data_IF_188079871523
#
_entry.id   IF_188079871523
#
_cell.length_a   1.000
_cell.length_b   1.000
_cell.length_c   1.000
_cell.angle_alpha   90.00
_cell.angle_beta   90.00
_cell.angle_gamma   90.00
#
_symmetry.space_group_name_H-M   'P 1'
#
loop_
_entity.id
_entity.type
_entity.pdbx_description
1 polymer ?
#
# COMPACT_ATOMS: atom_id res chain seq x y z
N UNK A 1 -11.37 -3.62 -13.04
CA UNK A 1 -10.76 -2.69 -13.54
C UNK A 1 -9.52 -2.49 -14.27
N UNK A 2 -9.18 -2.08 -15.30
CA UNK A 2 -7.45 -1.84 -15.72
C UNK A 2 -7.46 -0.30 -15.24
N UNK A 3 -6.50 -0.37 -14.53
CA UNK A 3 -5.99 1.32 -14.40
C UNK A 3 -5.29 1.97 -15.68
N UNK A 4 -5.63 2.99 -16.03
CA UNK A 4 -4.57 3.78 -17.47
C UNK A 4 -3.40 3.82 -16.68
N UNK A 5 -2.54 3.80 -17.74
CA UNK A 5 -1.01 4.74 -17.00
C UNK A 5 -0.73 5.38 -16.27
N UNK A 6 -1.66 6.92 -16.52
CA UNK A 6 -1.45 8.32 -15.72
C UNK A 6 -2.64 7.64 -14.39
N UNK A 7 -3.16 7.00 -14.43
CA UNK A 7 -3.73 7.40 -13.06
C UNK A 7 -2.60 5.87 -12.41
N UNK A 8 -2.00 4.74 -12.65
CA UNK A 8 -0.84 4.43 -12.27
C UNK A 8 0.14 5.43 -11.31
N UNK A 9 0.91 6.29 -12.35
CA UNK A 9 2.04 7.39 -11.99
C UNK A 9 1.20 8.19 -10.83
N UNK A 10 -0.13 8.82 -11.27
CA UNK A 10 -0.49 10.16 -9.91
C UNK A 10 -0.57 8.91 -8.95
N UNK A 11 -1.42 7.30 -8.73
CA UNK A 11 -0.93 6.66 -7.33
C UNK A 11 0.64 6.68 -6.82
N UNK A 12 1.16 6.40 -7.62
CA UNK A 12 3.10 6.37 -7.52
C UNK A 12 3.34 7.68 -6.65
N UNK A 13 2.96 8.94 -7.45
CA UNK A 13 3.79 10.14 -6.82
C UNK A 13 2.97 10.34 -5.76
N UNK A 14 1.81 10.28 -5.46
CA UNK A 14 0.72 10.13 -4.20
C UNK A 14 1.34 9.30 -2.88
N UNK A 15 1.85 7.91 -3.20
CA UNK A 15 2.30 7.28 -2.34
C UNK A 15 3.88 8.10 -1.78
N UNK A 16 4.55 8.25 -3.39
CA UNK A 16 5.83 9.15 -2.79
C UNK A 16 5.40 10.32 -1.77
N UNK A 17 4.87 10.98 -1.97
CA UNK A 17 5.05 11.94 -1.27
C UNK A 17 3.90 11.59 0.51
N UNK A 18 3.30 11.27 0.52
CA UNK A 18 2.91 10.17 1.90
C UNK A 18 4.20 9.68 2.35
N UNK A 19 5.03 9.54 1.94
CA UNK A 19 6.34 9.02 2.89
C UNK A 19 7.12 9.63 3.19
N UNK A 20 6.74 10.70 2.98
CA UNK A 20 7.65 11.86 3.82
C UNK A 20 7.05 12.23 5.21
N UNK A 21 5.97 11.86 5.55
CA UNK A 21 5.17 11.62 7.00
C UNK A 21 5.45 10.27 7.85
N UNK A 22 5.65 9.91 7.28
CA UNK A 22 6.67 7.97 7.83
C UNK A 22 7.70 8.72 9.02
N UNK A 23 6.87 7.68 10.28
CA UNK A 23 7.68 8.30 11.80
C UNK A 23 8.65 6.97 11.76
N UNK A 24 9.92 6.42 11.18
CA UNK A 24 10.83 5.43 11.08
C UNK A 24 11.91 5.61 12.25
N UNK A 25 12.69 5.81 12.96
CA UNK A 25 13.29 6.72 14.13
C UNK A 25 14.26 5.45 14.06
N UNK A 26 13.44 4.36 14.05
CA UNK A 26 14.37 2.77 14.72
C UNK A 26 14.81 2.39 13.20
N UNK A 27 14.06 1.55 12.76
CA UNK A 27 14.19 0.82 11.22
C UNK A 27 14.88 2.19 10.29
N UNK A 28 14.95 3.68 9.86
CA UNK A 28 14.70 4.28 8.91
C UNK A 28 14.54 4.22 7.68
N UNK A 29 14.03 3.05 7.16
CA UNK A 29 13.17 3.02 6.20
C UNK A 29 11.62 3.40 6.15
N UNK A 30 11.43 4.17 5.34
CA UNK A 30 10.23 5.36 5.02
C UNK A 30 9.55 4.70 3.71
N UNK A 31 7.64 4.24 4.20
CA UNK A 31 7.31 3.64 3.12
C UNK A 31 5.91 4.87 3.01
N UNK A 32 5.63 4.97 2.32
CA UNK A 32 4.47 5.59 1.93
C UNK A 32 3.42 4.44 0.89
N UNK A 33 2.05 4.89 1.19
CA UNK A 33 1.17 3.73 0.27
C UNK A 33 -0.05 5.03 0.02
N UNK A 34 -0.36 5.00 -1.44
CA UNK A 34 -1.89 5.25 -2.01
C UNK A 34 -3.02 4.32 -2.40
N UNK A 35 -3.85 4.08 -1.93
CA UNK A 35 -5.19 3.14 -1.62
C UNK A 35 -5.92 4.16 -2.61
N UNK A 36 -6.41 3.21 -3.62
CA UNK A 36 -7.52 3.71 -4.29
C UNK A 36 -8.87 3.15 -4.09
N UNK A 37 -9.79 3.97 -3.59
CA UNK A 37 -11.11 3.51 -3.45
C UNK A 37 -12.25 3.27 -4.23
N UNK A 38 -13.26 2.30 -4.45
CA UNK A 38 -14.19 2.71 -5.10
C UNK A 38 -14.89 3.82 -4.98
N UNK A 39 -15.06 4.32 -4.31
CA UNK A 39 -15.31 5.86 -4.31
C UNK A 39 -14.46 6.73 -5.28
N UNK A 40 -13.94 6.44 -5.69
CA UNK A 40 -12.90 7.28 -6.51
C UNK A 40 -11.62 8.40 -5.87
N UNK A 41 -11.76 8.24 -4.37
CA UNK A 41 -11.20 9.10 -3.58
C UNK A 41 -9.61 7.87 -3.06
N UNK A 42 -8.74 8.98 -2.88
CA UNK A 42 -7.07 8.47 -2.53
C UNK A 42 -6.80 8.71 -1.02
N UNK A 43 -6.95 7.58 -0.77
CA UNK A 43 -6.76 7.42 0.75
C UNK A 43 -5.03 7.01 1.34
N UNK A 44 -4.20 7.84 1.99
CA UNK A 44 -2.66 7.56 1.68
C UNK A 44 -2.36 7.32 3.68
N UNK A 45 -1.00 6.58 3.30
CA UNK A 45 -0.84 5.89 4.69
C UNK A 45 0.65 6.12 4.51
N UNK A 46 1.04 6.22 5.92
CA UNK A 46 2.61 5.92 5.70
C UNK A 46 3.07 5.42 7.32
N UNK A 47 4.47 4.21 7.36
CA UNK A 47 4.54 3.28 8.10
C UNK A 47 5.00 4.30 9.15
N UNK A 48 4.43 3.86 10.94
CA UNK A 48 4.88 4.95 11.85
C UNK A 48 5.25 3.58 13.16
N UNK A 49 6.56 3.93 13.24
CA UNK A 49 6.96 2.64 14.07
C UNK A 49 6.75 3.26 15.56
N UNK A 50 7.41 1.99 16.75
CA UNK A 50 6.80 2.17 18.02
C UNK A 50 7.74 1.54 18.95
N UNK A 51 8.67 2.22 19.87
CA UNK A 51 9.41 1.47 20.45
C UNK A 51 8.57 -0.24 21.19
N UNK A 52 7.57 -0.30 20.98
CA UNK A 52 7.43 -1.58 21.09
C UNK A 52 6.89 -2.16 19.94
N UNK A 53 7.22 -3.42 19.69
CA UNK A 53 7.01 -3.76 18.28
C UNK A 53 5.92 -4.02 17.49
N UNK A 54 5.00 -4.17 18.86
CA UNK A 54 3.28 -4.49 17.83
C UNK A 54 2.39 -3.75 17.48
N UNK A 55 2.48 -2.21 18.48
CA UNK A 55 1.75 -1.19 18.39
C UNK A 55 2.80 -0.56 17.25
N UNK A 56 3.42 -0.84 16.48
CA UNK A 56 3.90 0.09 14.99
C UNK A 56 2.89 -0.40 13.89
N UNK A 57 2.61 0.37 13.14
CA UNK A 57 2.41 0.11 11.84
C UNK A 57 2.30 0.32 10.45
N UNK A 58 2.26 -0.30 9.56
CA UNK A 58 3.12 -0.62 8.08
C UNK A 58 1.98 0.79 7.41
N UNK A 59 2.54 1.33 6.64
CA UNK A 59 1.83 2.26 5.15
C UNK A 59 0.35 1.66 4.67
N UNK A 60 0.82 0.84 4.30
CA UNK A 60 -0.73 -0.13 3.45
C UNK A 60 -1.64 -0.35 5.03
N UNK A 61 -1.55 -0.55 5.77
CA UNK A 61 -2.44 -0.65 6.77
C UNK A 61 -3.37 0.56 7.13
N UNK A 62 -2.25 1.35 7.72
CA UNK A 62 -2.39 2.91 7.67
C UNK A 62 -3.82 3.81 6.90
N UNK A 63 -3.66 3.23 5.76
CA UNK A 63 -3.72 3.79 4.62
C UNK A 63 -5.35 3.29 4.30
N UNK A 64 -5.37 1.98 4.74
CA UNK A 64 -6.65 0.60 5.10
C UNK A 64 -7.84 1.49 6.14
N UNK A 65 -6.82 1.60 7.07
CA UNK A 65 -7.92 1.61 8.49
C UNK A 65 -8.07 3.35 7.80
N UNK A 66 -7.55 4.30 7.61
CA UNK A 66 -7.84 5.25 7.75
C UNK A 66 -9.12 5.32 6.06
N UNK A 67 -9.36 5.01 5.34
CA UNK A 67 -10.14 4.55 4.71
C UNK A 67 -11.52 3.94 4.94
N UNK A 68 -11.20 2.74 5.86
CA UNK A 68 -12.71 2.32 6.52
C UNK A 68 -13.06 3.05 7.45
N UNK A 69 -12.34 3.80 8.25
CA UNK A 69 -12.57 4.33 9.29
C UNK A 69 -13.26 5.89 8.48
N UNK A 70 -13.28 5.90 7.83
CA UNK A 70 -14.18 6.91 6.90
C UNK A 70 -15.36 6.27 5.78
N UNK A 71 -15.32 5.50 6.37
CA UNK A 71 -16.66 4.58 5.40
C UNK A 71 -16.24 4.26 4.11
N UNK A 72 -15.46 4.14 4.01
CA UNK A 72 -14.63 2.97 2.44
C UNK A 72 -14.00 1.79 2.68
N UNK A 73 -15.18 0.94 2.30
CA UNK A 73 -14.64 -0.28 2.14
C UNK A 73 -14.52 -1.28 0.74
N UNK A 74 -14.12 -0.80 0.16
CA UNK A 74 -14.15 -1.25 -1.50
C UNK A 74 -12.93 -0.48 -2.05
N UNK A 75 -12.13 -0.78 -2.43
CA UNK A 75 -10.68 -0.65 -2.92
C UNK A 75 -10.42 -1.48 -4.52
N UNK A 76 -9.89 -0.61 -5.46
CA UNK A 76 -9.60 -0.73 -6.82
C UNK A 76 -8.02 -1.26 -6.72
N UNK A 77 -7.04 -0.66 -6.13
CA UNK A 77 -5.76 -0.54 -6.25
C UNK A 77 -4.98 -0.22 -5.10
N UNK A 78 -3.78 -0.38 -4.88
CA UNK A 78 -2.82 0.52 -4.11
C UNK A 78 -1.47 0.08 -4.14
N UNK A 79 -0.77 1.73 -4.46
CA UNK A 79 0.37 1.94 -4.98
C UNK A 79 1.45 1.74 -3.57
N UNK A 80 2.74 1.92 -3.29
CA UNK A 80 3.51 1.45 -2.30
C UNK A 80 5.08 1.97 -2.95
N UNK A 81 5.45 2.78 -2.47
CA UNK A 81 6.89 3.35 -2.39
C UNK A 81 7.75 3.06 -1.15
N UNK A 82 9.02 2.93 -1.24
CA UNK A 82 9.57 2.38 0.05
C UNK A 82 10.89 2.63 0.28
N UNK A 83 11.97 3.21 0.70
CA UNK A 83 13.28 3.33 1.02
C UNK A 83 14.04 3.87 1.91
N UNK A 84 14.92 3.92 2.10
CA UNK A 84 16.08 4.80 3.07
C UNK A 84 14.93 6.05 3.29
N UNK A 85 14.92 6.25 4.93
CA UNK A 85 14.74 7.37 5.28
C UNK A 85 15.47 8.93 4.75
N UNK A 86 17.05 8.79 4.67
CA UNK A 86 17.81 9.94 3.68
C UNK A 86 17.90 9.52 2.01
N UNK A 87 16.83 8.63 1.79
CA UNK A 87 17.02 8.79 -0.05
C UNK A 87 15.58 8.87 -0.41
N UNK A 88 16.37 9.85 -1.71
CA UNK A 88 14.53 10.63 -2.49
C UNK A 88 13.74 9.25 -3.10
N UNK A 89 12.56 9.63 -2.73
CA UNK A 89 11.84 8.59 -3.33
C UNK A 89 11.86 8.68 -5.07
N UNK A 90 11.16 7.58 -5.51
CA UNK A 90 11.09 7.61 -6.90
C UNK A 90 12.23 8.00 -7.73
N UNK A 91 13.91 8.37 -6.58
CA UNK A 91 14.91 8.01 -7.67
C UNK A 91 16.20 6.83 -7.80
N UNK A 92 16.13 6.16 -6.96
CA UNK A 92 16.92 5.11 -7.13
C UNK A 92 16.72 3.88 -5.57
N UNK A 93 15.20 3.92 -5.46
CA UNK A 93 14.62 3.02 -4.09
C UNK A 93 14.67 1.90 -5.49
N UNK A 94 14.28 0.68 -4.02
CA UNK A 94 14.18 -0.32 -4.23
C UNK A 94 12.85 -0.68 -4.43
N UNK A 95 12.27 -2.31 -4.77
CA UNK A 95 10.80 -2.47 -4.76
C UNK A 95 10.38 -2.95 -3.30
N UNK A 96 9.44 -2.45 -2.86
CA UNK A 96 9.07 -2.60 -1.85
C UNK A 96 7.48 -3.29 -1.63
N UNK A 97 7.73 -4.10 -1.29
CA UNK A 97 6.18 -5.33 -1.14
C UNK A 97 5.49 -5.12 -0.10
N UNK A 98 4.24 -5.63 0.10
CA UNK A 98 3.86 -5.18 1.54
C UNK A 98 3.48 -6.41 2.24
N UNK A 99 4.04 -6.34 3.82
CA UNK A 99 4.49 -7.66 4.18
C UNK A 99 2.98 -8.23 4.48
N UNK A 100 3.05 -9.24 5.09
CA UNK A 100 1.96 -10.73 5.03
C UNK A 100 1.17 -10.09 5.77
N UNK A 101 1.25 -9.13 6.55
CA UNK A 101 0.25 -8.60 7.67
C UNK A 101 -0.57 -8.20 6.65
N UNK A 102 0.14 -7.30 6.36
CA UNK A 102 -0.83 -5.77 5.65
C UNK A 102 -1.74 -7.13 4.01
N UNK A 103 -0.96 -7.91 3.46
CA UNK A 103 -1.28 -8.52 2.76
C UNK A 103 -2.76 -9.54 2.96
N UNK A 104 -2.85 -9.68 4.20
CA UNK A 104 -3.92 -10.51 5.16
C UNK A 104 -5.11 -9.02 5.28
N UNK A 105 -5.08 -8.37 5.72
CA UNK A 105 -5.13 -6.80 5.67
C UNK A 105 -6.72 -6.63 4.56
N UNK A 106 -5.61 -6.10 3.54
CA UNK A 106 -6.54 -5.56 1.88
C UNK A 106 -7.20 -6.92 2.00
N UNK A 107 -7.17 -8.50 2.29
CA UNK A 107 -8.24 -9.69 1.73
C UNK A 107 -9.16 -9.72 2.30
N UNK A 108 -9.27 -8.84 3.64
CA UNK A 108 -10.76 -8.69 4.34
C UNK A 108 -11.67 -7.99 2.95
N UNK A 109 -11.23 -6.76 2.34
CA UNK A 109 -11.98 -5.92 1.68
C UNK A 109 -11.61 -6.17 0.09
N UNK A 110 -11.16 -6.67 -0.54
CA UNK A 110 -11.22 -6.91 -1.73
C UNK A 110 -11.15 -8.24 -2.49
N UNK A 111 -11.88 -8.67 -3.91
CA UNK A 111 -11.70 -9.56 -4.68
C UNK A 111 -10.09 -9.41 -4.84
N UNK A 112 -9.30 -10.56 -4.85
CA UNK A 112 -7.78 -10.68 -4.56
C UNK A 112 -7.44 -11.12 -6.37
N UNK A 113 -8.30 -11.33 -7.00
CA UNK A 113 -8.17 -11.63 -7.87
C UNK A 113 -8.18 -10.46 -9.42
N UNK A 114 -8.86 -9.17 -8.50
CA UNK A 114 -9.03 -8.09 -9.68
C UNK A 114 -8.63 -6.44 -8.88
N UNK A 115 -7.91 -7.15 -7.27
CA UNK A 115 -7.40 -6.03 -6.72
C UNK A 115 -5.65 -5.20 -7.25
N UNK A 116 -5.28 -4.79 -7.33
CA UNK A 116 -3.95 -4.19 -8.30
C UNK A 116 -3.02 -3.87 -6.81
N UNK A 117 -2.24 -4.65 -7.02
CA UNK A 117 -0.99 -3.68 -6.06
C UNK A 117 0.11 -3.35 -6.85
N UNK A 118 0.07 -2.24 -6.91
CA UNK A 118 1.79 -1.41 -7.82
C UNK A 118 2.51 -0.89 -6.67
N UNK A 119 4.03 -2.24 -7.06
CA UNK A 119 5.45 -1.73 -6.42
C UNK A 119 6.09 -0.86 -7.74
N UNK A 120 6.42 0.60 -6.94
CA UNK A 120 7.16 1.44 -7.73
C UNK A 120 8.38 1.42 -7.07
N UNK A 121 9.39 1.72 -8.11
CA UNK A 121 10.86 2.09 -7.83
C UNK A 121 10.93 3.43 -8.12
N UNK A 122 10.79 3.38 -9.51
CA UNK A 122 10.16 5.29 -9.83
C UNK A 122 8.84 5.33 -10.69
N UNK A 123 8.79 6.64 -11.05
CA UNK A 123 7.58 6.79 -11.87
C UNK A 123 7.27 5.97 -13.23
N UNK A 124 8.33 5.76 -13.29
CA UNK A 124 8.51 4.57 -14.70
C UNK A 124 8.82 3.18 -14.55
N UNK A 125 9.29 3.17 -13.63
CA UNK A 125 9.18 2.01 -13.71
C UNK A 125 8.48 1.02 -11.76
N UNK A 126 7.82 0.43 -12.78
CA UNK A 126 7.00 -0.29 -11.36
C UNK A 126 6.53 -1.70 -12.46
N UNK A 127 5.85 -2.54 -11.08
CA UNK A 127 5.47 -3.87 -11.25
C UNK A 127 4.31 -3.61 -10.46
N UNK A 128 2.95 -4.29 -11.52
CA UNK A 128 1.61 -4.37 -11.20
C UNK A 128 1.36 -6.03 -10.90
N UNK A 129 0.88 -6.40 -9.62
CA UNK A 129 0.70 -7.48 -9.29
C UNK A 129 -0.75 -7.83 -9.18
N UNK A 130 -1.60 -8.50 -9.33
CA UNK A 130 -2.74 -8.81 -8.21
C UNK A 130 -2.37 -9.15 -6.69
N UNK A 131 -3.60 -8.95 -6.17
CA UNK A 131 -3.60 -9.39 -4.50
C UNK A 131 -3.32 -11.34 -4.80
N UNK A 132 -3.91 -11.87 -5.25
CA UNK A 132 -3.86 -13.49 -5.71
C UNK A 132 -2.56 -13.53 -6.08
N UNK A 133 -1.81 -12.59 -6.79
CA UNK A 133 -0.46 -13.77 -6.96
C UNK A 133 0.46 -13.02 -5.50
N UNK A 134 0.15 -12.46 -4.78
CA UNK A 134 1.32 -12.32 -3.66
C UNK A 134 0.55 -12.68 -2.78
N UNK A 135 -0.82 -13.46 -2.73
CA UNK A 135 -1.21 -13.84 -1.39
C UNK A 135 -1.86 -14.67 -1.87
N UNK A 136 -1.17 -16.17 -2.27
CA UNK A 136 -2.08 -17.60 -3.15
C UNK A 136 -2.42 -18.02 -2.04
N UNK A 137 -3.49 -18.92 -2.41
CA UNK A 137 -4.42 -19.74 -1.54
C UNK A 137 -4.72 -18.87 -0.08
N UNK A 138 -5.52 -17.76 -0.25
CA UNK A 138 -5.19 -17.24 1.12
C UNK A 138 -6.67 -17.25 1.54
N UNK A 139 -6.66 -17.19 3.20
CA UNK A 139 -7.66 -17.47 4.43
C UNK A 139 -8.88 -16.09 3.69
N UNK A 140 -9.85 -15.83 3.55
CA UNK A 140 -10.88 -14.82 3.52
C UNK A 140 -12.03 -14.93 4.35
N UNK A 141 -12.82 -13.62 3.90
CA UNK A 141 -14.36 -13.66 4.55
C UNK A 141 -15.23 -14.79 3.89
N UNK A 142 -15.32 -15.49 3.19
CA UNK A 142 -15.53 -16.84 2.32
C UNK A 142 -15.32 -18.22 3.23
N UNK A 143 -14.44 -18.04 3.82
CA UNK A 143 -14.31 -19.08 4.16
C UNK A 143 -14.82 -19.50 5.72
N UNK A 144 -15.35 -17.83 6.04
CA UNK A 144 -16.11 -17.84 7.39
C UNK A 144 -17.65 -18.00 7.16
N UNK A 145 -18.15 -17.87 6.38
CA UNK A 145 -19.61 -17.70 5.60
C UNK A 145 -20.23 -18.85 5.11
#
# INVERSE_FOLDING_TARGET
MELAKKEIQNLIQIAADARKSAYAPYSRFAVGAALLGADMKIYTGCNIENAAFTPGNCAERTAVFKAVSEGCREFTAIAIVGGKLDEDALVKTGYTAPCGVCRQVLREFVNPSAFAVILARTIEEYKVYTLEELLPESFGPENLK
#
